data_IF_083255800148
#
_entry.id   IF_083255800148
#
_cell.length_a   1.000
_cell.length_b   1.000
_cell.length_c   1.000
_cell.angle_alpha   90.00
_cell.angle_beta   90.00
_cell.angle_gamma   90.00
#
_symmetry.space_group_name_H-M   'P 1'
#
loop_
_entity.id
_entity.type
_entity.pdbx_description
1 polymer ?
#
# COMPACT_ATOMS: atom_id res chain seq x y z
N UNK A 1 -11.74 -17.71 13.31
CA UNK A 1 -11.82 -19.56 12.03
C UNK A 1 -10.68 -19.74 12.63
N UNK A 2 -11.55 -21.14 13.28
CA UNK A 2 -10.20 -22.04 13.50
C UNK A 2 -9.31 -22.80 12.57
N UNK A 3 -8.46 -23.10 12.82
CA UNK A 3 -7.84 -23.56 12.00
C UNK A 3 -8.22 -24.94 11.04
N UNK A 4 -7.97 -25.05 9.48
CA UNK A 4 -8.71 -26.24 9.35
C UNK A 4 -7.57 -27.67 9.22
N UNK A 5 -7.10 -27.70 9.71
CA UNK A 5 -5.73 -28.55 10.10
C UNK A 5 -6.68 -29.61 10.96
N UNK A 6 -7.06 -28.09 12.17
CA UNK A 6 -7.20 -28.78 13.33
C UNK A 6 -8.74 -29.53 13.75
N UNK A 7 -9.59 -28.49 12.53
CA UNK A 7 -11.30 -29.42 12.70
C UNK A 7 -10.95 -30.23 11.69
N UNK A 8 -9.96 -30.87 10.83
CA UNK A 8 -9.99 -32.27 10.04
C UNK A 8 -9.76 -32.63 11.63
N UNK A 9 -8.40 -32.57 12.07
CA UNK A 9 -7.74 -33.61 12.88
C UNK A 9 -8.69 -33.68 14.19
N UNK A 10 -9.56 -32.93 14.63
CA UNK A 10 -10.57 -32.98 15.52
C UNK A 10 -11.74 -34.36 15.09
N UNK A 11 -12.30 -34.02 14.01
CA UNK A 11 -13.01 -34.62 13.75
C UNK A 11 -12.88 -35.96 13.11
N UNK A 12 -11.86 -36.38 12.58
CA UNK A 12 -10.98 -37.39 12.24
C UNK A 12 -11.00 -38.44 13.75
N UNK A 13 -9.89 -38.02 14.67
CA UNK A 13 -9.70 -38.00 16.37
C UNK A 13 -11.03 -38.89 16.64
N UNK A 14 -12.41 -37.71 17.02
CA UNK A 14 -13.89 -38.22 17.69
C UNK A 14 -14.19 -39.81 16.71
N UNK A 15 -13.86 -39.57 15.21
CA UNK A 15 -14.67 -40.93 14.68
C UNK A 15 -13.82 -41.96 14.88
N UNK A 16 -12.59 -41.86 15.09
CA UNK A 16 -11.42 -43.06 15.21
C UNK A 16 -11.80 -43.47 16.88
N UNK A 17 -12.33 -42.99 17.80
CA UNK A 17 -12.85 -43.13 19.28
C UNK A 17 -13.93 -44.12 19.12
N UNK A 18 -14.52 -43.76 18.16
CA UNK A 18 -15.75 -45.23 18.09
C UNK A 18 -15.56 -46.26 16.88
N UNK A 19 -15.11 -47.52 17.51
CA UNK A 19 -14.74 -48.16 16.43
C UNK A 19 -15.76 -49.15 15.45
N UNK A 20 -17.12 -48.44 15.70
CA UNK A 20 -18.51 -48.52 14.45
C UNK A 20 -18.24 -47.63 13.70
N UNK A 21 -17.47 -46.71 13.79
CA UNK A 21 -17.42 -45.40 12.97
C UNK A 21 -16.01 -45.63 12.16
N UNK A 22 -15.43 -46.45 12.45
CA UNK A 22 -13.98 -46.74 11.72
C UNK A 22 -14.32 -46.49 9.63
N UNK A 23 -15.41 -46.76 9.41
CA UNK A 23 -15.65 -46.10 7.72
C UNK A 23 -15.77 -44.76 7.84
N UNK A 24 -15.89 -44.49 8.59
CA UNK A 24 -15.45 -42.57 8.12
C UNK A 24 -14.47 -42.20 8.35
N UNK A 25 -13.46 -42.87 9.06
CA UNK A 25 -11.91 -41.98 9.03
C UNK A 25 -11.23 -41.94 7.85
N UNK A 26 -11.22 -42.70 7.26
CA UNK A 26 -10.33 -42.89 6.41
C UNK A 26 -10.48 -41.32 5.35
N UNK A 27 -11.39 -41.25 4.59
CA UNK A 27 -11.55 -39.91 4.11
C UNK A 27 -11.46 -38.64 4.66
N UNK A 28 -11.10 -38.48 6.30
CA UNK A 28 -10.68 -37.17 6.84
C UNK A 28 -8.91 -37.61 6.82
N UNK A 29 -8.61 -38.34 7.17
CA UNK A 29 -6.93 -39.09 6.59
C UNK A 29 -6.30 -38.38 5.34
N UNK A 30 -7.16 -38.82 4.28
CA UNK A 30 -7.24 -38.62 3.24
C UNK A 30 -6.77 -37.35 2.52
N UNK A 31 -7.50 -35.96 3.53
CA UNK A 31 -7.94 -34.69 3.27
C UNK A 31 -6.27 -34.48 3.67
N UNK A 32 -5.66 -34.89 5.05
CA UNK A 32 -4.97 -34.07 5.49
C UNK A 32 -3.79 -34.03 4.53
N UNK A 33 -2.78 -34.92 3.57
CA UNK A 33 -1.76 -34.35 2.34
C UNK A 33 -2.10 -33.31 1.31
N UNK A 34 -3.79 -33.04 1.40
CA UNK A 34 -4.16 -31.98 0.60
C UNK A 34 -4.11 -31.05 1.25
N UNK A 35 -4.21 -30.93 2.34
CA UNK A 35 -4.16 -29.62 3.59
C UNK A 35 -2.67 -28.83 3.58
N UNK A 36 -1.92 -29.91 3.70
CA UNK A 36 -0.47 -29.92 3.83
C UNK A 36 0.15 -28.93 2.49
N UNK A 37 -0.02 -29.50 1.24
CA UNK A 37 0.23 -28.76 -0.07
C UNK A 37 -0.07 -27.50 -0.22
N UNK A 38 -1.66 -27.70 0.26
CA UNK A 38 -2.40 -26.30 0.22
C UNK A 38 -1.95 -25.19 0.91
N UNK A 39 -1.58 -25.34 2.03
CA UNK A 39 -0.76 -24.53 3.12
C UNK A 39 0.23 -24.09 2.90
N UNK A 40 1.17 -24.84 2.39
CA UNK A 40 2.54 -24.51 1.53
C UNK A 40 2.25 -23.79 0.28
N UNK A 41 1.20 -24.04 -0.45
CA UNK A 41 1.02 -22.72 -1.20
C UNK A 41 0.35 -21.56 -0.92
N UNK A 42 -0.09 -21.38 0.09
CA UNK A 42 -0.50 -20.25 0.61
C UNK A 42 0.37 -19.13 1.16
N UNK A 43 1.25 -19.98 2.35
CA UNK A 43 2.74 -19.66 2.20
C UNK A 43 3.52 -18.86 1.25
N UNK A 44 3.53 -19.24 0.24
CA UNK A 44 4.28 -18.87 -0.92
C UNK A 44 4.08 -17.70 -1.42
N UNK A 45 1.99 -17.54 -1.28
CA UNK A 45 1.77 -16.20 -1.62
C UNK A 45 1.60 -15.36 -0.55
N UNK A 46 1.74 -15.33 0.71
CA UNK A 46 1.91 -14.68 1.63
C UNK A 46 4.00 -14.01 1.52
N UNK A 47 4.30 -15.22 1.14
CA UNK A 47 6.06 -14.96 1.11
C UNK A 47 6.17 -13.76 0.08
N UNK A 48 5.54 -14.41 -1.21
CA UNK A 48 5.82 -13.23 -2.66
C UNK A 48 5.46 -11.90 -2.04
N UNK A 49 3.85 -11.92 -1.05
CA UNK A 49 3.61 -10.09 -0.40
C UNK A 49 4.79 -9.42 0.25
N UNK A 50 5.16 -10.06 1.24
CA UNK A 50 6.23 -9.68 2.15
C UNK A 50 7.39 -9.67 1.41
N UNK A 51 7.70 -10.24 0.09
CA UNK A 51 8.75 -9.46 -0.82
C UNK A 51 9.09 -8.68 -1.34
N UNK A 52 7.51 -8.34 -1.85
CA UNK A 52 7.17 -7.02 -2.78
C UNK A 52 6.70 -5.87 -1.79
N UNK A 53 6.81 -6.01 -1.08
CA UNK A 53 6.35 -4.94 0.01
C UNK A 53 7.61 -4.48 0.46
N UNK A 54 8.41 -5.07 1.19
CA UNK A 54 10.25 -5.31 1.37
C UNK A 54 10.78 -4.57 0.13
N UNK A 55 10.75 -4.77 -1.67
CA UNK A 55 11.09 -4.07 -2.13
C UNK A 55 10.83 -2.97 -2.34
N UNK A 56 9.23 -2.37 -2.22
CA UNK A 56 8.60 -1.01 -1.38
C UNK A 56 9.63 0.02 -0.80
N UNK A 57 9.55 -0.83 -0.01
CA UNK A 57 10.39 -0.04 1.34
C UNK A 57 11.86 0.25 0.73
N UNK A 58 12.56 -0.48 -0.10
CA UNK A 58 13.98 -0.48 -0.37
C UNK A 58 13.86 0.81 -1.25
N UNK A 59 12.52 0.62 -2.42
CA UNK A 59 13.22 2.02 -3.43
C UNK A 59 12.39 3.26 -2.91
N UNK A 60 11.99 2.82 -1.64
CA UNK A 60 11.40 4.43 -1.22
C UNK A 60 12.66 5.23 -0.47
N UNK A 61 13.38 4.36 0.26
CA UNK A 61 14.44 4.71 1.16
C UNK A 61 15.41 4.97 -0.11
N UNK A 62 15.40 4.52 -1.22
CA UNK A 62 16.13 5.15 -2.56
C UNK A 62 15.74 6.25 -3.03
N UNK A 63 14.72 6.75 -2.93
CA UNK A 63 14.13 8.55 -3.64
C UNK A 63 14.81 8.96 -2.62
N UNK A 64 14.53 8.59 -1.15
CA UNK A 64 14.70 9.32 0.09
C UNK A 64 16.22 10.09 -0.13
N UNK A 65 16.74 8.79 -0.14
CA UNK A 65 18.78 9.12 -0.41
C UNK A 65 18.77 10.23 -1.63
N UNK A 66 18.37 9.65 -2.76
CA UNK A 66 18.33 10.64 -4.37
C UNK A 66 17.84 12.25 -3.93
N UNK A 67 16.53 12.32 -3.22
CA UNK A 67 16.27 13.69 -2.95
C UNK A 67 16.75 14.54 -2.34
N UNK A 68 17.76 14.45 -1.27
CA UNK A 68 18.81 14.61 -0.22
C UNK A 68 19.86 14.91 -1.23
N UNK A 69 20.37 13.82 -2.26
CA UNK A 69 21.91 14.21 -2.75
C UNK A 69 21.45 15.30 -4.11
N UNK A 70 20.38 15.18 -4.88
CA UNK A 70 20.07 15.98 -5.79
C UNK A 70 19.62 17.66 -4.93
N UNK A 71 18.92 17.64 -4.08
CA UNK A 71 18.79 19.43 -3.19
C UNK A 71 20.40 19.66 -2.63
N UNK A 72 21.37 18.70 -2.14
CA UNK A 72 22.76 19.40 -2.01
C UNK A 72 23.45 19.72 -3.40
N UNK A 73 23.49 18.61 -4.58
CA UNK A 73 24.39 18.89 -5.71
C UNK A 73 23.68 20.50 -6.18
N UNK A 74 22.18 20.19 -6.31
CA UNK A 74 21.35 21.62 -6.55
C UNK A 74 22.41 23.05 -5.83
N UNK A 75 22.31 22.68 -4.85
CA UNK A 75 22.55 24.14 -3.83
C UNK A 75 24.19 24.70 -3.75
N UNK A 76 24.93 23.18 -3.96
CA UNK A 76 26.54 23.40 -4.04
C UNK A 76 26.35 24.73 -5.44
N UNK A 77 25.95 24.33 -6.43
CA UNK A 77 25.86 24.79 -7.52
C UNK A 77 25.00 26.09 -7.74
N UNK A 78 23.81 26.36 -7.08
CA UNK A 78 23.44 27.67 -6.46
C UNK A 78 23.70 28.55 -5.53
N UNK A 79 25.05 28.25 -5.23
CA UNK A 79 25.63 29.19 -3.67
C UNK A 79 24.35 29.22 -2.66
N UNK A 80 23.93 28.14 -2.61
CA UNK A 80 23.41 27.69 -1.79
C UNK A 80 21.66 28.38 -1.56
N UNK A 81 21.94 29.17 -3.01
CA UNK A 81 20.17 29.69 -3.20
C UNK A 81 18.97 28.68 -3.37
N UNK A 82 18.23 28.46 -2.30
CA UNK A 82 16.97 27.81 -2.59
C UNK A 82 15.46 28.70 -2.69
N UNK A 83 16.41 30.36 -3.53
CA UNK A 83 14.95 30.55 -4.35
C UNK A 83 15.38 30.64 -5.66
N UNK A 84 16.49 30.25 -6.25
CA UNK A 84 16.79 30.14 -7.57
C UNK A 84 15.49 29.20 -8.48
N UNK A 85 15.40 29.64 -9.58
CA UNK A 85 14.29 29.20 -10.30
C UNK A 85 14.60 27.53 -10.66
N UNK A 86 15.96 27.18 -10.38
CA UNK A 86 16.53 25.68 -11.08
C UNK A 86 16.00 24.73 -9.21
N UNK A 87 16.29 25.45 -8.27
CA UNK A 87 15.65 24.59 -7.35
C UNK A 87 14.66 24.67 -6.87
N UNK A 88 13.70 25.89 -6.99
CA UNK A 88 12.62 25.33 -7.26
C UNK A 88 11.72 24.78 -8.13
N UNK A 89 12.15 24.77 -9.49
CA UNK A 89 11.57 23.37 -10.36
C UNK A 89 11.80 21.82 -9.70
N UNK A 90 12.33 21.67 -8.70
CA UNK A 90 12.05 20.56 -7.98
C UNK A 90 11.64 20.20 -6.76
N UNK A 91 11.86 21.16 -5.72
CA UNK A 91 11.70 21.08 -4.31
C UNK A 91 10.42 21.56 -4.38
N UNK A 92 9.75 22.73 -5.37
CA UNK A 92 8.85 23.86 -5.14
C UNK A 92 9.27 24.59 -4.03
N UNK A 93 8.27 25.28 -3.30
CA UNK A 93 8.29 26.13 -1.88
C UNK A 93 8.54 25.08 -0.83
N UNK A 94 8.56 23.89 -1.02
CA UNK A 94 8.60 23.23 0.18
C UNK A 94 9.89 22.16 0.16
N UNK A 95 10.53 22.09 1.08
CA UNK A 95 11.63 21.57 1.73
C UNK A 95 11.96 20.06 1.24
N UNK A 96 12.60 18.89 1.17
CA UNK A 96 12.59 18.25 0.70
C UNK A 96 12.38 17.31 1.95
N UNK A 97 12.33 17.45 3.36
CA UNK A 97 11.74 16.47 4.37
C UNK A 97 10.09 16.51 4.18
N UNK A 98 9.22 17.08 2.97
CA UNK A 98 7.88 16.70 2.59
C UNK A 98 7.65 15.84 1.53
N UNK A 99 8.87 16.21 1.03
CA UNK A 99 8.30 14.69 -0.35
C UNK A 99 8.98 13.58 0.07
N UNK A 100 9.82 13.18 1.25
CA UNK A 100 10.03 12.19 1.77
C UNK A 100 8.62 11.42 2.64
N UNK A 101 7.56 12.38 2.87
CA UNK A 101 6.31 11.99 3.61
C UNK A 101 5.49 10.70 3.22
N UNK A 102 5.36 10.59 2.00
CA UNK A 102 4.64 9.66 1.18
C UNK A 102 5.26 8.39 0.79
N UNK A 103 4.77 7.47 1.29
CA UNK A 103 5.60 6.09 0.96
C UNK A 103 5.15 5.77 -0.73
N UNK A 104 6.18 5.79 -1.83
CA UNK A 104 6.13 5.31 -2.77
C UNK A 104 5.42 6.44 -3.69
N UNK A 105 4.01 7.02 -3.29
CA UNK A 105 3.18 7.28 -3.99
C UNK A 105 3.37 8.65 -4.74
N UNK A 106 3.18 10.15 -3.94
CA UNK A 106 3.31 11.00 -4.62
C UNK A 106 4.85 11.06 -5.36
N UNK A 107 5.62 10.66 -4.27
CA UNK A 107 7.13 11.13 -4.45
C UNK A 107 7.47 10.73 -5.61
N UNK A 108 6.67 9.30 -6.26
CA UNK A 108 7.39 8.48 -7.21
C UNK A 108 6.99 9.04 -8.93
N UNK A 109 5.51 9.67 -8.82
CA UNK A 109 5.21 10.31 -9.42
C UNK A 109 5.90 12.02 -9.85
N UNK A 110 6.69 12.60 -8.36
CA UNK A 110 7.14 13.63 -8.87
C UNK A 110 8.21 13.63 -9.03
N UNK A 111 9.14 12.51 -8.38
CA UNK A 111 10.49 12.26 -8.97
C UNK A 111 10.83 11.29 -10.45
N UNK A 112 9.69 11.01 -10.90
CA UNK A 112 9.48 11.10 -12.64
C UNK A 112 9.91 11.61 -12.60
N UNK A 113 9.21 12.86 -13.10
CA UNK A 113 9.01 14.03 -13.86
C UNK A 113 10.35 14.88 -13.56
N UNK A 114 11.06 14.37 -12.93
CA UNK A 114 12.48 15.39 -12.46
C UNK A 114 13.34 14.34 -13.89
N UNK A 115 13.60 13.44 -14.04
CA UNK A 115 14.37 12.58 -14.57
C UNK A 115 14.55 13.13 -15.91
N UNK A 116 13.99 13.70 -17.04
CA UNK A 116 14.02 13.85 -18.32
C UNK A 116 15.42 15.45 -18.41
N UNK A 117 15.40 16.11 -17.25
CA UNK A 117 15.62 17.83 -17.07
C UNK A 117 16.87 17.25 -16.37
N UNK A 118 16.72 16.29 -15.12
CA UNK A 118 18.26 15.79 -14.89
C UNK A 118 19.41 15.07 -15.75
N UNK A 119 18.84 14.78 -17.15
CA UNK A 119 19.54 13.55 -17.79
C UNK A 119 19.76 14.46 -18.73
N UNK A 120 19.80 15.59 -19.05
CA UNK A 120 19.71 16.72 -20.22
C UNK A 120 20.95 17.07 -19.97
N UNK A 121 21.86 17.09 -21.56
CA UNK A 121 23.05 16.93 -22.09
C UNK A 121 23.72 18.61 -21.10
N UNK A 122 22.37 19.64 -21.04
CA UNK A 122 23.35 20.87 -20.31
C UNK A 122 23.50 21.03 -18.50
N UNK A 123 22.88 19.55 -18.09
CA UNK A 123 22.89 19.21 -17.02
C UNK A 123 24.09 18.85 -16.36
N UNK A 124 24.69 19.53 -15.04
CA UNK A 124 26.06 19.23 -14.51
C UNK A 124 26.39 17.56 -14.95
N UNK A 125 27.80 17.20 -14.79
CA UNK A 125 27.42 15.82 -14.87
C UNK A 125 27.35 15.36 -13.06
N UNK A 126 27.27 15.46 -12.28
CA UNK A 126 26.91 15.43 -10.96
C UNK A 126 25.14 15.07 -10.86
N UNK A 127 24.71 16.04 -11.43
CA UNK A 127 23.36 15.95 -11.68
C UNK A 127 22.76 15.01 -12.52
N UNK A 128 23.07 15.06 -13.53
CA UNK A 128 23.21 13.93 -14.77
C UNK A 128 23.51 12.53 -13.72
N UNK A 129 24.44 12.06 -13.25
CA UNK A 129 24.86 11.22 -12.50
C UNK A 129 23.71 10.24 -11.62
N UNK A 130 22.82 11.34 -10.62
CA UNK A 130 21.83 11.33 -10.09
C UNK A 130 20.53 10.76 -10.60
N UNK A 131 19.97 11.55 -12.03
CA UNK A 131 19.44 11.54 -13.15
C UNK A 131 19.42 9.89 -13.69
N UNK A 132 20.60 9.57 -13.80
CA UNK A 132 20.57 8.06 -14.22
C UNK A 132 20.14 6.99 -13.07
N UNK A 133 21.02 7.38 -12.14
CA UNK A 133 20.36 6.54 -10.80
C UNK A 133 18.86 6.23 -10.78
N UNK A 134 18.30 7.81 -10.80
CA UNK A 134 16.85 8.02 -10.07
C UNK A 134 15.93 7.55 -11.84
N UNK A 135 16.24 7.60 -12.82
CA UNK A 135 15.73 6.49 -13.63
C UNK A 135 15.76 5.19 -13.52
N UNK A 136 16.86 4.60 -13.22
CA UNK A 136 17.06 3.21 -12.85
C UNK A 136 15.91 2.78 -11.67
N UNK A 137 15.62 3.90 -10.39
CA UNK A 137 14.96 3.54 -9.25
C UNK A 137 13.53 3.84 -9.62
N UNK A 138 13.11 4.52 -10.72
CA UNK A 138 11.76 4.65 -10.95
C UNK A 138 11.22 3.24 -11.81
N UNK A 139 12.21 3.11 -12.68
CA UNK A 139 12.19 1.35 -12.94
C UNK A 139 11.85 0.38 -11.95
N UNK A 140 12.73 0.55 -11.10
CA UNK A 140 12.73 -0.75 -9.60
C UNK A 140 11.03 -0.23 -9.36
N UNK A 141 10.68 0.77 -9.02
CA UNK A 141 9.82 1.28 -8.34
C UNK A 141 8.26 0.68 -8.89
N UNK A 142 8.14 0.52 -10.43
CA UNK A 142 6.82 0.25 -11.00
C UNK A 142 7.17 -1.32 -11.02
N UNK A 143 8.15 -2.11 -10.89
CA UNK A 143 8.32 -3.55 -10.88
C UNK A 143 7.92 -3.70 -9.79
N UNK A 144 8.05 -3.11 -8.68
CA UNK A 144 8.01 -3.10 -7.44
C UNK A 144 6.48 -3.06 -6.94
N UNK A 145 5.60 -2.18 -7.24
CA UNK A 145 4.41 -2.33 -7.42
C UNK A 145 3.57 -2.85 -8.17
N UNK A 146 3.55 -3.00 -9.24
CA UNK A 146 3.02 -4.23 -10.31
C UNK A 146 3.04 -5.62 -9.51
N UNK A 147 4.21 -5.95 -9.24
CA UNK A 147 4.42 -7.17 -8.33
C UNK A 147 3.91 -7.62 -7.04
N UNK A 148 3.26 -6.50 -6.22
CA UNK A 148 2.98 -6.19 -5.04
C UNK A 148 1.54 -6.50 -5.23
N UNK A 149 0.66 -5.98 -6.09
CA UNK A 149 -0.56 -5.49 -6.72
C UNK A 149 -0.99 -7.15 -7.43
N UNK A 150 -0.09 -7.60 -8.20
CA UNK A 150 0.27 -9.07 -8.47
C UNK A 150 0.15 -10.46 -7.41
N UNK A 151 1.06 -9.84 -6.50
CA UNK A 151 1.25 -11.24 -5.28
C UNK A 151 -0.10 -11.03 -4.54
N UNK A 152 -0.87 -9.81 -4.16
CA UNK A 152 -2.18 -9.46 -3.75
C UNK A 152 -3.17 -10.11 -4.25
N UNK A 153 -3.45 -9.89 -5.48
CA UNK A 153 -4.44 -10.75 -6.73
C UNK A 153 -4.44 -12.24 -6.54
N UNK A 154 -3.14 -12.88 -7.01
CA UNK A 154 -3.09 -13.92 -6.44
C UNK A 154 -3.71 -14.78 -5.62
N UNK A 155 -3.02 -14.05 -4.08
CA UNK A 155 -3.60 -14.72 -2.97
C UNK A 155 -5.12 -14.45 -3.06
N UNK A 156 -5.49 -13.11 -3.38
CA UNK A 156 -7.47 -13.19 -3.13
C UNK A 156 -8.07 -14.40 -4.08
N UNK A 157 -7.02 -14.39 -5.66
CA UNK A 157 -8.38 -15.08 -6.30
C UNK A 157 -7.88 -16.99 -6.01
N UNK A 158 -6.54 -17.49 -5.27
CA UNK A 158 -6.28 -18.26 -4.64
C UNK A 158 -7.30 -18.76 -3.22
N UNK A 159 -7.38 -17.86 -2.41
CA UNK A 159 -8.32 -17.66 -1.54
C UNK A 159 -9.75 -18.06 -1.84
N UNK A 160 -9.97 -16.86 -2.79
CA UNK A 160 -11.60 -16.81 -3.44
C UNK A 160 -12.07 -17.85 -4.12
N UNK A 161 -11.27 -18.10 -4.86
CA UNK A 161 -11.97 -18.90 -6.07
C UNK A 161 -10.62 -19.86 -7.09
N UNK A 162 -9.48 -20.25 -6.25
CA UNK A 162 -8.46 -21.16 -6.13
C UNK A 162 -8.25 -22.46 -5.64
N UNK A 163 -7.50 -22.98 -5.06
CA UNK A 163 -7.71 -24.30 -4.61
C UNK A 163 -7.86 -24.52 -3.38
N UNK A 164 -7.56 -23.05 -2.57
CA UNK A 164 -8.64 -22.99 -1.07
C UNK A 164 -9.77 -22.71 -1.10
N UNK A 165 -10.52 -22.31 -1.97
CA UNK A 165 -11.89 -22.42 -1.65
C UNK A 165 -12.10 -23.88 -2.45
N UNK A 166 -12.11 -24.40 -3.06
CA UNK A 166 -12.30 -25.80 -3.24
C UNK A 166 -12.29 -26.41 -2.36
N UNK A 167 -10.95 -26.77 -1.50
CA UNK A 167 -10.45 -27.66 -0.68
C UNK A 167 -11.91 -27.25 0.70
N UNK A 168 -12.14 -26.40 0.93
CA UNK A 168 -13.15 -25.38 1.29
C UNK A 168 -14.58 -26.27 1.13
N UNK A 169 -14.68 -26.56 0.20
CA UNK A 169 -16.02 -26.66 0.17
C UNK A 169 -15.73 -28.47 0.05
N UNK A 170 -15.08 -28.92 -0.55
CA UNK A 170 -14.49 -30.37 -0.40
C UNK A 170 -14.86 -30.99 0.84
N UNK A 171 -14.29 -30.20 2.15
CA UNK A 171 -13.77 -30.78 3.45
C UNK A 171 -15.48 -29.84 4.21
N UNK A 172 -16.28 -29.21 3.55
CA UNK A 172 -17.59 -28.73 4.22
C UNK A 172 -19.03 -29.93 3.33
N UNK A 173 -19.10 -30.40 1.98
CA UNK A 173 -19.45 -31.66 1.55
C UNK A 173 -19.31 -32.76 2.40
N UNK A 174 -18.50 -33.22 2.86
CA UNK A 174 -17.14 -34.45 3.90
C UNK A 174 -17.99 -34.18 5.18
N UNK A 175 -17.99 -33.38 5.60
CA UNK A 175 -18.80 -32.54 6.96
C UNK A 175 -20.24 -32.78 6.64
N UNK A 176 -20.90 -32.31 5.63
CA UNK A 176 -22.38 -32.89 5.68
C UNK A 176 -22.90 -34.11 5.88
N UNK A 177 -21.98 -35.07 5.21
CA UNK A 177 -22.16 -36.26 4.80
C UNK A 177 -22.15 -37.06 6.19
N UNK A 178 -20.67 -36.65 6.64
CA UNK A 178 -20.14 -37.33 7.55
C UNK A 178 -21.38 -37.42 8.80
N UNK A 179 -22.06 -36.16 8.98
CA UNK A 179 -23.06 -35.53 9.75
C UNK A 179 -24.20 -36.13 9.71
N UNK A 180 -24.62 -36.45 8.68
CA UNK A 180 -26.33 -37.06 8.08
C UNK A 180 -26.02 -38.09 8.54
N UNK A 181 -24.41 -39.03 8.42
CA UNK A 181 -24.24 -40.41 8.57
C UNK A 181 -24.38 -41.22 10.07
N UNK A 182 -23.24 -39.81 10.91
CA UNK A 182 -23.66 -39.90 12.72
C UNK A 182 -24.39 -39.69 13.28
N UNK A 183 -25.47 -38.93 12.72
CA UNK A 183 -27.04 -38.10 13.14
C UNK A 183 -27.80 -39.30 12.82
N UNK A 184 -28.11 -40.18 11.66
CA UNK A 184 -29.12 -41.22 11.94
C UNK A 184 -28.85 -42.57 12.98
N UNK A 185 -27.88 -42.60 12.96
CA UNK A 185 -27.42 -43.70 14.12
C UNK A 185 -28.26 -44.25 15.25
N UNK A 186 -28.52 -42.90 16.37
CA UNK A 186 -29.45 -42.89 17.36
C UNK A 186 -30.63 -43.79 16.71
N UNK A 187 -30.92 -44.27 15.52
CA UNK A 187 -32.44 -44.58 15.16
C UNK A 187 -32.11 -45.85 14.73
N UNK A 188 -30.95 -45.91 13.25
CA UNK A 188 -30.27 -47.45 13.17
C UNK A 188 -29.84 -48.11 13.30
N UNK A 189 -29.28 -47.84 14.39
CA UNK A 189 -28.46 -48.46 15.90
C UNK A 189 -28.58 -48.40 17.33
N UNK A 190 -30.52 -48.77 17.37
CA UNK A 190 -30.74 -48.57 18.82
C UNK A 190 -30.04 -49.15 19.84
N UNK A 191 -29.31 -50.59 19.67
CA UNK A 191 -28.83 -51.31 20.28
C UNK A 191 -27.21 -50.40 20.73
N UNK A 192 -26.85 -49.36 20.44
CA UNK A 192 -25.64 -48.33 20.80
C UNK A 192 -26.17 -47.49 21.82
N UNK A 193 -27.83 -47.38 22.12
CA UNK A 193 -27.91 -46.32 23.27
C UNK A 193 -27.60 -44.93 23.05
N UNK A 194 -27.42 -44.75 22.11
CA UNK A 194 -26.58 -42.96 21.68
C UNK A 194 -27.35 -41.86 21.75
N UNK A 195 -27.41 -40.66 22.70
CA UNK A 195 -28.01 -39.49 22.46
C UNK A 195 -28.76 -38.89 21.49
N UNK A 196 -29.75 -38.32 21.45
CA UNK A 196 -30.07 -37.21 19.85
C UNK A 196 -29.15 -36.91 19.10
N UNK A 197 -28.51 -36.50 20.06
CA UNK A 197 -27.41 -35.17 19.97
C UNK A 197 -25.94 -35.87 19.11
N UNK A 198 -25.87 -37.01 19.20
CA UNK A 198 -24.52 -37.53 19.28
C UNK A 198 -23.49 -36.85 17.96
N UNK A 199 -24.23 -36.56 16.66
CA UNK A 199 -24.10 -36.23 15.62
C UNK A 199 -22.95 -34.75 15.63
N UNK A 200 -23.86 -34.14 16.76
CA UNK A 200 -23.11 -32.62 17.22
C UNK A 200 -21.54 -32.65 17.76
N UNK A 201 -21.45 -33.80 18.47
CA UNK A 201 -20.06 -33.76 18.86
C UNK A 201 -19.36 -33.86 18.52
N UNK A 202 -19.16 -34.33 16.85
CA UNK A 202 -17.96 -34.82 16.32
C UNK A 202 -17.27 -33.27 15.56
N UNK A 203 -18.04 -32.56 15.24
CA UNK A 203 -17.54 -31.34 14.71
C UNK A 203 -16.75 -29.79 15.91
N UNK A 204 -15.97 -29.23 16.01
CA UNK A 204 -15.74 -28.48 16.42
C UNK A 204 -16.81 -27.64 16.10
N UNK A 205 -17.83 -27.24 17.76
CA UNK A 205 -18.65 -26.00 17.64
C UNK A 205 -17.65 -25.26 17.51
N UNK A 206 -17.92 -23.98 16.16
CA UNK A 206 -17.30 -22.72 16.08
C UNK A 206 -18.20 -22.15 17.45
N UNK A 207 -17.61 -21.58 18.27
CA UNK A 207 -17.85 -20.41 19.04
C UNK A 207 -17.96 -19.40 18.99
N UNK A 208 -17.64 -18.96 17.42
CA UNK A 208 -17.71 -17.73 16.61
C UNK A 208 -18.89 -18.12 16.35
N UNK A 209 -20.21 -19.26 16.33
CA UNK A 209 -21.55 -19.38 16.07
C UNK A 209 -22.05 -19.14 17.02
N UNK A 210 -22.05 -18.71 17.89
CA UNK A 210 -23.64 -18.28 18.58
C UNK A 210 -23.91 -17.59 17.88
N UNK A 211 -25.43 -17.29 17.26
CA UNK A 211 -25.74 -16.36 16.58
C UNK A 211 -25.71 -15.12 17.19
N UNK A 212 -24.54 -13.89 16.52
CA UNK A 212 -24.17 -12.65 17.11
C UNK A 212 -25.46 -11.98 17.92
N UNK A 213 -25.64 -11.31 18.82
CA UNK A 213 -26.99 -11.03 19.71
C UNK A 213 -26.89 -9.86 18.97
N UNK A 214 -28.19 -9.15 19.04
CA UNK A 214 -27.91 -7.39 18.60
C UNK A 214 -26.95 -6.76 19.08
N UNK A 215 -26.87 -6.91 20.18
CA UNK A 215 -25.42 -6.45 21.17
C UNK A 215 -24.38 -6.78 20.42
N UNK A 216 -23.94 -7.87 20.25
CA UNK A 216 -22.91 -8.45 19.80
C UNK A 216 -22.58 -7.68 18.15
N UNK A 217 -23.33 -7.40 17.37
CA UNK A 217 -23.14 -7.16 15.97
C UNK A 217 -23.68 -5.59 16.09
N UNK A 218 -23.96 -4.91 16.83
CA UNK A 218 -23.60 -3.28 17.35
C UNK A 218 -22.72 -2.91 17.59
N UNK A 219 -22.10 -3.96 18.79
CA UNK A 219 -20.21 -3.42 19.37
C UNK A 219 -19.70 -3.76 18.05
N UNK A 220 -19.81 -4.67 17.03
CA UNK A 220 -19.05 -4.57 15.84
C UNK A 220 -19.34 -3.42 15.78
N UNK A 221 -20.67 -3.09 14.86
CA UNK A 221 -20.68 -1.81 13.78
C UNK A 221 -20.22 -0.59 14.90
N UNK A 222 -20.32 -0.60 16.09
CA UNK A 222 -19.40 0.45 16.90
C UNK A 222 -18.23 0.88 16.11
N UNK A 223 -17.57 -0.98 17.01
CA UNK A 223 -16.03 -0.52 16.55
C UNK A 223 -15.61 -0.09 15.58
N UNK A 224 -16.59 -1.10 14.36
CA UNK A 224 -15.90 -0.62 13.01
C UNK A 224 -16.55 1.13 12.52
N UNK A 225 -17.41 1.59 12.91
CA UNK A 225 -18.14 2.78 12.64
C UNK A 225 -16.34 3.82 13.55
N UNK A 226 -16.14 3.26 14.65
CA UNK A 226 -15.26 4.12 15.54
C UNK A 226 -14.19 3.90 14.85
N UNK A 227 -13.62 3.29 13.90
CA UNK A 227 -12.34 2.95 13.38
C UNK A 227 -12.42 3.69 11.64
N UNK A 228 -13.58 3.81 11.23
CA UNK A 228 -14.00 4.15 10.03
C UNK A 228 -14.12 5.93 10.71
N UNK A 229 -14.96 6.22 11.52
CA UNK A 229 -14.27 8.01 11.87
C UNK A 229 -13.39 8.33 11.91
N UNK A 230 -12.31 7.08 12.97
CA UNK A 230 -10.90 7.78 12.76
C UNK A 230 -9.72 7.55 11.70
N UNK A 231 -10.57 6.78 10.51
CA UNK A 231 -9.51 7.02 9.18
C UNK A 231 -10.44 8.27 8.30
N UNK A 232 -11.37 8.24 8.29
CA UNK A 232 -11.66 9.47 7.50
C UNK A 232 -12.01 10.93 8.50
N UNK A 233 -11.33 11.15 9.70
CA UNK A 233 -11.27 12.28 10.69
C UNK A 233 -9.04 12.44 10.40
N UNK A 234 -8.57 10.99 9.76
CA UNK A 234 -7.11 11.04 9.72
C UNK A 234 -7.40 11.75 7.96
N UNK A 235 -8.22 11.23 7.04
CA UNK A 235 -8.27 11.59 5.58
C UNK A 235 -8.37 13.11 5.81
N UNK A 236 -9.29 13.73 6.54
CA UNK A 236 -9.97 15.01 6.79
C UNK A 236 -8.69 15.81 7.25
N UNK A 237 -8.15 15.45 7.70
CA UNK A 237 -6.60 16.19 9.07
C UNK A 237 -5.81 16.17 7.50
N UNK A 238 -5.33 14.82 6.47
CA UNK A 238 -4.51 14.85 5.57
C UNK A 238 -5.02 16.33 4.34
N UNK A 239 -6.28 15.60 4.14
CA UNK A 239 -6.70 16.76 3.51
C UNK A 239 -6.98 17.93 3.56
N UNK A 240 -7.14 18.68 4.83
CA UNK A 240 -6.79 19.79 5.68
C UNK A 240 -5.16 20.75 5.55
N UNK A 241 -4.21 19.48 5.89
CA UNK A 241 -3.14 19.50 6.14
C UNK A 241 -2.31 19.59 4.11
N UNK A 242 -2.92 19.29 3.18
CA UNK A 242 -3.22 19.48 1.51
C UNK A 242 -3.22 20.31 1.06
N UNK A 243 -4.33 20.79 1.65
CA UNK A 243 -5.39 22.38 1.10
C UNK A 243 -4.31 23.63 1.65
N UNK A 244 -3.89 23.30 2.80
CA UNK A 244 -3.12 24.47 3.67
C UNK A 244 -1.80 25.32 3.00
N UNK A 245 -1.39 23.45 2.72
CA UNK A 245 0.31 23.29 1.84
C UNK A 245 0.19 23.86 0.94
N UNK A 246 -1.08 23.45 0.12
CA UNK A 246 -1.59 24.59 -1.45
C UNK A 246 -1.91 25.55 -1.78
N UNK A 247 -2.38 26.22 -0.73
CA UNK A 247 -2.34 27.66 -0.46
C UNK A 247 -1.33 28.23 0.08
N UNK A 248 -0.19 27.75 1.00
CA UNK A 248 1.12 28.43 1.48
C UNK A 248 1.97 28.09 0.18
N UNK A 249 1.70 27.31 -0.96
CA UNK A 249 2.41 27.08 -2.23
C UNK A 249 2.07 27.86 -3.02
N UNK A 250 0.83 28.38 -3.12
CA UNK A 250 0.14 29.64 -4.17
C UNK A 250 0.56 31.06 -3.31
N UNK A 251 0.70 31.37 -2.22
CA UNK A 251 0.85 32.35 -1.63
C UNK A 251 2.01 32.39 -1.87
N UNK A 252 2.94 31.47 -1.65
CA UNK A 252 5.07 31.58 -2.09
C UNK A 252 4.99 31.87 -3.40
N UNK A 253 4.07 31.27 -4.66
CA UNK A 253 4.58 31.51 -5.91
C UNK A 253 4.01 33.39 -6.26
N UNK A 254 3.09 33.26 -5.21
CA UNK A 254 2.40 34.88 -5.84
C UNK A 254 3.38 35.80 -5.08
N UNK A 255 3.93 35.88 -4.10
CA UNK A 255 4.70 36.64 -3.83
C UNK A 255 6.42 36.34 -4.30
N UNK A 256 6.48 35.34 -4.58
CA UNK A 256 7.97 35.37 -5.90
C UNK A 256 7.19 35.78 -7.04
N UNK A 257 6.43 35.74 -7.37
CA UNK A 257 6.00 36.84 -8.51
C UNK A 257 6.15 38.27 -8.38
N UNK A 258 4.72 39.13 -7.47
CA UNK A 258 5.65 40.37 -6.86
C UNK A 258 7.00 40.59 -6.78
N UNK A 259 7.92 39.49 -6.27
CA UNK A 259 9.32 40.00 -5.87
C UNK A 259 9.73 40.37 -7.70
N UNK A 260 9.35 39.19 -8.60
CA UNK A 260 10.33 39.43 -10.20
C UNK A 260 9.35 40.62 -10.37
N UNK A 261 8.16 40.92 -10.28
CA UNK A 261 7.35 42.40 -10.99
C UNK A 261 8.30 43.74 -10.50
N UNK A 262 8.47 43.44 -9.11
CA UNK A 262 9.21 44.94 -8.45
C UNK A 262 10.50 44.96 -8.84
N UNK A 263 11.48 43.88 -9.50
CA UNK A 263 12.46 43.35 -9.69
C UNK A 263 12.77 44.20 -11.32
N UNK A 264 12.01 43.34 -12.03
CA UNK A 264 11.32 44.19 -13.84
C UNK A 264 11.11 45.16 -13.81
N UNK A 265 10.51 45.80 -12.99
CA UNK A 265 10.30 47.28 -12.56
C UNK A 265 10.93 48.15 -12.44
N UNK A 266 11.97 47.99 -11.68
CA UNK A 266 13.52 48.99 -11.00
C UNK A 266 14.51 48.93 -12.47
N UNK A 267 14.69 47.13 -13.01
CA UNK A 267 15.47 47.51 -14.21
C UNK A 267 15.12 48.01 -15.49
N UNK A 268 13.41 48.48 -15.42
CA UNK A 268 13.04 49.17 -16.70
C UNK A 268 13.06 50.89 -15.98
N UNK A 269 13.05 51.38 -15.04
CA UNK A 269 13.22 52.71 -14.33
C UNK A 269 15.00 52.89 -14.51
N UNK A 270 15.72 52.29 -14.45
CA UNK A 270 16.78 52.18 -14.62
C UNK A 270 17.78 51.97 -15.99
N UNK A 271 16.87 51.42 -16.95
CA UNK A 271 17.06 51.37 -18.37
C UNK A 271 16.60 52.95 -18.97
N UNK A 272 15.40 53.43 -18.64
CA UNK A 272 15.04 54.91 -19.09
C UNK A 272 15.95 56.03 -18.51
N UNK A 273 16.28 56.05 -17.04
CA UNK A 273 17.36 56.94 -17.04
C UNK A 273 18.31 56.77 -17.89
N UNK A 274 19.09 56.03 -18.41
CA UNK A 274 19.95 55.64 -18.59
C UNK A 274 19.45 56.01 -20.75
N UNK A 275 18.38 55.63 -20.39
CA UNK A 275 17.97 56.44 -22.27
C UNK A 275 17.67 57.98 -22.37
N UNK A 276 17.15 58.56 -21.68
CA UNK A 276 17.41 59.76 -21.29
C UNK A 276 18.17 60.38 -21.36
N UNK A 277 19.49 60.02 -20.30
CA UNK A 277 21.04 60.19 -20.43
C UNK A 277 21.59 60.56 -21.72
N UNK A 278 21.14 59.44 -22.34
CA UNK A 278 21.48 59.02 -23.60
C UNK A 278 21.03 60.39 -24.71
N UNK A 279 19.21 60.76 -24.56
CA UNK A 279 19.02 61.76 -25.55
C UNK A 279 19.36 63.00 -25.00
N UNK A 280 19.48 63.08 -24.44
CA UNK A 280 20.99 64.92 -23.96
C UNK A 280 21.95 64.97 -24.03
N UNK A 281 22.54 64.43 -24.18
CA UNK A 281 23.97 64.06 -24.30
C UNK A 281 23.62 63.73 -25.75
N UNK A 282 22.68 64.13 -26.87
CA UNK A 282 22.75 63.51 -28.51
C UNK A 282 22.17 65.25 -28.53
N UNK A 283 21.43 65.57 -27.86
CA UNK A 283 21.19 67.22 -28.17
C UNK A 283 22.13 67.79 -27.79
N UNK A 284 22.92 67.93 -26.79
CA UNK A 284 23.64 68.89 -26.51
C UNK A 284 25.04 68.84 -27.70
N UNK A 285 25.44 67.88 -28.66
CA UNK A 285 26.09 67.29 -29.28
C UNK A 285 25.66 67.89 -30.83
N UNK A 286 24.45 68.33 -30.96
CA UNK A 286 23.85 69.21 -32.10
C UNK A 286 23.52 70.59 -32.16
N UNK A 287 24.28 71.37 -30.92
CA UNK A 287 24.10 72.79 -31.21
C UNK A 287 25.33 73.39 -31.15
#
# INVERSE_FOLDING_TARGET
>A
MADLHQEILHTQALLSAYPFLSTLVPPFVALLPSWLALHEEELGHDRAIALAEARIVAVDDAFDYLAVAISSALLAELGGNRKAERYLRYYGAAPPGKLKRPVLGEQLATMRDWVPSLTAEETSPTLQAYGQQLAERVMQADQAVTALAQATQQRTDFVMMGARKAFVDTLNALRLTTYGQVAELPHKRPDLNLPRDFGDRFFLRDTSHRKPSVSDVEQVVLRLRARLQKQEDLLERLQEEAEEEARLQEEAEVRAAEEVLLAAERKRADAQKKLDAAKAKASERQK
#
